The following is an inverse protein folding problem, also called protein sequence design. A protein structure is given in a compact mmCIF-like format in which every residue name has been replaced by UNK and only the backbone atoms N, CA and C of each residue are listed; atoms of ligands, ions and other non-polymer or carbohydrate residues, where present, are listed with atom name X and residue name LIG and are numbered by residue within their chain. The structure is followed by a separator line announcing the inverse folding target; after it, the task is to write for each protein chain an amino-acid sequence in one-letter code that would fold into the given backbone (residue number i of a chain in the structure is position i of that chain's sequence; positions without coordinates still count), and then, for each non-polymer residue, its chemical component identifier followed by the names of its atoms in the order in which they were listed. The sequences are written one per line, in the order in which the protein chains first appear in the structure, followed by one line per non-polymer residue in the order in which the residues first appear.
data_IF_757491136886
#
_entry.id   IF_757491136886
#
_cell.length_a   1.000
_cell.length_b   1.000
_cell.length_c   1.000
_cell.angle_alpha   90.00
_cell.angle_beta   90.00
_cell.angle_gamma   90.00
#
_symmetry.space_group_name_H-M   'P 1'
#
loop_
_entity.id
_entity.type
_entity.pdbx_description
1 polymer ?
#
# COMPACT_ATOMS: atom_id res chain seq x y z
N UNK A 1 25.03 69.22 11.18
CA UNK A 1 24.34 68.36 11.22
C UNK A 1 23.99 67.74 10.59
N UNK A 2 24.73 66.92 9.82
CA UNK A 2 24.25 65.61 9.18
C UNK A 2 24.27 64.62 9.29
N UNK A 3 23.44 63.59 9.27
CA UNK A 3 22.69 62.26 9.82
C UNK A 3 23.32 61.39 8.93
N UNK A 4 24.38 60.78 9.65
CA UNK A 4 25.42 59.43 9.07
C UNK A 4 24.14 58.16 9.53
N UNK A 5 23.45 57.68 8.39
CA UNK A 5 22.42 56.24 8.14
C UNK A 5 23.69 55.08 8.54
N UNK A 6 23.85 54.83 9.96
CA UNK A 6 23.92 53.28 10.35
C UNK A 6 23.38 52.70 9.98
N UNK A 7 24.20 51.21 8.97
CA UNK A 7 23.39 49.87 7.84
C UNK A 7 24.30 49.06 8.88
N UNK A 8 23.55 48.45 9.65
CA UNK A 8 24.19 46.81 10.28
C UNK A 8 23.65 45.69 8.76
N UNK A 9 24.60 45.45 8.58
CA UNK A 9 24.44 43.68 8.19
C UNK A 9 24.44 42.36 9.01
N UNK A 10 23.56 42.04 8.71
CA UNK A 10 23.44 40.31 8.95
C UNK A 10 22.24 39.72 9.86
N UNK A 11 21.30 39.49 8.92
CA UNK A 11 21.04 37.98 9.14
C UNK A 11 21.21 37.03 7.72
N UNK A 12 22.20 36.76 7.10
CA UNK A 12 22.23 35.76 6.62
C UNK A 12 21.55 34.33 7.06
N UNK A 13 20.44 33.99 7.29
CA UNK A 13 19.89 32.90 7.54
C UNK A 13 20.52 31.54 6.57
N UNK A 14 21.73 31.00 7.21
CA UNK A 14 22.26 29.67 6.61
C UNK A 14 20.86 28.74 7.14
N UNK A 15 20.66 28.99 5.43
CA UNK A 15 19.37 27.35 5.62
C UNK A 15 20.72 26.17 5.93
N UNK A 16 20.37 25.36 7.40
CA UNK A 16 20.73 24.32 7.78
C UNK A 16 20.33 23.02 6.66
N UNK A 17 20.60 23.08 5.02
CA UNK A 17 20.29 21.57 5.01
C UNK A 17 20.40 20.72 5.64
N UNK A 18 19.18 20.68 6.13
CA UNK A 18 18.85 19.05 7.03
C UNK A 18 18.83 18.11 5.80
N UNK A 19 20.44 17.18 5.24
CA UNK A 19 20.49 16.31 5.16
C UNK A 19 19.54 15.08 5.47
N UNK A 20 18.18 14.90 5.13
CA UNK A 20 17.09 13.82 5.24
C UNK A 20 17.72 12.84 5.24
N UNK A 21 18.40 11.64 6.61
CA UNK A 21 19.04 10.87 6.39
C UNK A 21 17.95 9.97 5.12
N UNK A 22 17.99 9.28 4.59
CA UNK A 22 17.00 8.33 3.82
C UNK A 22 16.26 7.40 4.77
N UNK A 23 14.94 7.93 4.81
CA UNK A 23 14.62 7.15 5.98
C UNK A 23 14.23 5.30 5.22
N UNK A 24 14.46 4.96 6.14
CA UNK A 24 14.46 3.10 5.67
C UNK A 24 12.76 3.01 6.20
N UNK A 25 12.08 2.45 5.11
CA UNK A 25 10.43 2.05 5.00
C UNK A 25 10.08 1.23 6.39
N UNK A 26 9.42 1.23 7.12
CA UNK A 26 8.86 0.52 7.79
C UNK A 26 8.46 -1.05 7.50
N UNK A 27 9.02 -2.25 7.85
CA UNK A 27 9.07 -3.92 7.12
C UNK A 27 10.29 -3.72 6.30
N UNK A 28 10.91 -2.60 5.73
CA UNK A 28 12.47 -3.32 4.96
C UNK A 28 12.85 -3.89 5.78
N UNK A 29 13.25 -3.74 7.52
CA UNK A 29 14.24 -5.13 7.77
C UNK A 29 13.82 -5.97 7.91
N UNK A 30 12.59 -5.89 8.28
CA UNK A 30 12.05 -7.75 8.25
C UNK A 30 11.96 -8.51 6.72
N UNK A 31 11.71 -7.85 5.60
CA UNK A 31 12.32 -8.28 4.27
C UNK A 31 13.46 -8.43 4.41
N UNK A 32 14.82 -7.17 4.15
CA UNK A 32 15.78 -7.95 4.11
C UNK A 32 16.62 -9.98 5.48
N UNK A 33 15.71 -9.43 6.53
CA UNK A 33 15.97 -10.93 7.22
C UNK A 33 15.11 -11.64 6.78
N UNK A 34 13.81 -11.87 5.95
CA UNK A 34 13.03 -13.15 5.44
C UNK A 34 14.22 -13.20 3.67
N UNK A 35 14.94 -12.35 3.63
CA UNK A 35 15.39 -12.52 1.49
C UNK A 35 16.77 -11.74 1.80
N UNK A 36 17.22 -12.39 2.22
CA UNK A 36 18.84 -12.00 2.44
C UNK A 36 19.67 -12.09 1.05
N UNK A 37 19.23 -12.21 0.22
CA UNK A 37 19.34 -12.13 -1.26
C UNK A 37 19.39 -10.52 -1.83
N UNK A 38 18.25 -9.59 -0.65
CA UNK A 38 18.35 -8.19 -1.03
C UNK A 38 19.27 -7.70 -0.83
N UNK A 39 20.39 -8.22 0.32
CA UNK A 39 21.63 -7.53 0.23
C UNK A 39 23.08 -7.68 -0.93
N UNK A 40 22.52 -8.62 -1.54
CA UNK A 40 23.32 -8.74 -2.66
C UNK A 40 23.26 -7.70 -3.78
N UNK A 41 21.85 -7.09 -3.87
CA UNK A 41 21.91 -5.89 -4.40
C UNK A 41 22.00 -4.83 -4.69
N UNK A 42 21.36 -4.54 -3.14
CA UNK A 42 21.83 -2.82 -2.71
C UNK A 42 21.60 -3.06 -1.10
N UNK A 43 21.40 -1.42 -0.88
CA UNK A 43 20.80 -1.46 0.73
C UNK A 43 19.69 -1.25 1.09
N UNK A 44 19.31 -1.47 2.53
CA UNK A 44 18.02 -1.11 2.97
C UNK A 44 17.24 0.14 2.80
N UNK A 45 17.97 1.51 2.62
CA UNK A 45 17.79 2.68 2.25
C UNK A 45 17.25 2.62 0.63
N UNK A 46 18.18 2.17 -0.26
CA UNK A 46 17.89 1.67 -1.60
C UNK A 46 16.90 1.05 -1.83
N UNK A 47 16.74 0.34 -1.18
CA UNK A 47 14.80 -0.67 -1.60
C UNK A 47 13.93 -0.26 -0.77
N UNK A 48 14.03 1.01 0.55
CA UNK A 48 12.85 1.55 0.56
C UNK A 48 12.80 2.49 -0.40
N UNK A 49 14.03 3.37 -1.35
CA UNK A 49 13.56 4.76 -2.33
C UNK A 49 12.82 3.68 -3.16
N UNK A 50 13.18 2.27 -4.05
CA UNK A 50 12.91 1.56 -5.13
C UNK A 50 11.48 1.44 -4.68
N UNK A 51 10.93 0.77 -3.82
CA UNK A 51 9.76 0.60 -3.45
C UNK A 51 9.09 1.73 -3.41
N UNK A 52 9.07 2.79 -3.75
CA UNK A 52 8.23 3.76 -3.51
C UNK A 52 8.15 4.17 -5.14
N UNK A 53 8.62 3.56 -6.12
CA UNK A 53 8.17 4.14 -7.43
C UNK A 53 7.83 2.41 -8.18
N UNK A 54 8.07 1.65 -7.17
CA UNK A 54 6.83 0.44 -7.99
C UNK A 54 5.62 0.64 -8.42
N UNK A 55 4.83 1.63 -7.30
CA UNK A 55 3.39 2.25 -7.51
C UNK A 55 3.30 3.64 -7.00
N UNK A 56 3.69 4.44 -8.59
CA UNK A 56 3.70 6.17 -7.77
C UNK A 56 2.52 6.38 -7.35
N UNK A 57 1.79 5.88 -8.07
CA UNK A 57 0.40 6.57 -7.87
C UNK A 57 -0.60 6.00 -6.91
N UNK A 58 0.13 4.67 -6.37
CA UNK A 58 -0.71 3.85 -5.11
C UNK A 58 -0.80 5.06 -4.03
N UNK A 59 -2.71 4.92 -3.30
CA UNK A 59 -2.54 5.85 -2.38
C UNK A 59 -2.03 4.69 -1.11
N UNK A 60 -1.63 3.52 -1.16
CA UNK A 60 -1.49 2.77 -0.16
C UNK A 60 0.47 2.42 -0.40
N UNK A 61 1.35 3.19 0.35
CA UNK A 61 2.60 3.11 0.51
C UNK A 61 3.55 1.86 1.33
N UNK A 62 2.81 1.39 2.08
CA UNK A 62 2.81 0.66 3.26
C UNK A 62 3.44 -0.94 2.68
N UNK A 63 4.32 -1.62 3.28
CA UNK A 63 4.14 -2.71 3.02
C UNK A 63 3.37 -3.39 3.62
N UNK A 64 2.80 -4.46 3.09
CA UNK A 64 1.66 -5.09 3.78
C UNK A 64 1.75 -6.86 3.78
N UNK A 65 1.41 -7.33 4.38
CA UNK A 65 1.42 -9.35 4.72
C UNK A 65 0.25 -9.98 4.31
N UNK A 66 0.59 -10.99 3.52
CA UNK A 66 0.20 -12.14 3.41
C UNK A 66 0.56 -13.37 3.74
N UNK A 67 -0.47 -14.41 4.52
CA UNK A 67 -0.16 -15.32 5.18
C UNK A 67 -0.69 -16.46 4.61
N UNK A 68 0.54 -17.35 4.58
CA UNK A 68 0.12 -18.63 3.18
C UNK A 68 0.94 -20.10 3.84
N UNK A 69 0.69 -20.72 3.46
CA UNK A 69 0.97 -22.21 3.88
C UNK A 69 2.30 -22.41 2.84
N UNK A 70 2.30 -21.93 1.33
CA UNK A 70 3.57 -22.05 0.30
C UNK A 70 3.66 -20.48 -0.23
N UNK A 71 5.21 -20.89 -0.53
CA UNK A 71 5.27 -19.19 -1.00
C UNK A 71 5.10 -19.66 -2.23
N UNK A 72 5.27 -18.31 -3.12
CA UNK A 72 5.23 -17.99 -4.61
C UNK A 72 5.44 -17.08 -5.03
N UNK A 73 5.53 -16.65 -6.24
CA UNK A 73 6.31 -15.20 -7.18
C UNK A 73 4.82 -14.44 -7.39
N UNK A 74 3.90 -15.09 -7.97
CA UNK A 74 2.69 -14.37 -8.77
C UNK A 74 1.06 -15.21 -7.96
N UNK A 75 0.22 -14.34 -7.45
CA UNK A 75 -0.98 -14.63 -6.95
C UNK A 75 -1.79 -15.27 -8.33
N UNK A 76 -2.34 -16.26 -8.19
CA UNK A 76 -2.90 -16.83 -9.09
C UNK A 76 -4.77 -16.56 -8.66
N UNK A 77 -4.98 -15.80 -9.78
CA UNK A 77 -6.86 -15.36 -10.18
C UNK A 77 -7.74 -16.87 -10.12
N UNK A 78 -7.18 -18.12 -10.59
CA UNK A 78 -8.07 -19.01 -10.61
C UNK A 78 -8.00 -19.54 -9.05
N UNK A 79 -7.25 -19.21 -8.08
CA UNK A 79 -7.47 -19.87 -6.70
C UNK A 79 -8.53 -18.73 -5.77
N UNK A 80 -8.51 -17.88 -6.59
CA UNK A 80 -9.40 -17.35 -5.49
C UNK A 80 -10.68 -17.44 -5.87
N UNK A 81 -11.93 -17.49 -4.37
CA UNK A 81 -13.48 -18.09 -4.66
C UNK A 81 -14.36 -16.48 -4.79
N UNK A 82 -15.32 -16.96 -5.91
CA UNK A 82 -16.94 -16.15 -5.13
C UNK A 82 -17.19 -15.71 -3.73
N UNK A 83 -16.64 -16.41 -3.18
CA UNK A 83 -17.48 -16.21 -1.78
C UNK A 83 -16.49 -15.06 -0.94
N UNK A 84 -15.04 -14.82 -1.44
CA UNK A 84 -14.21 -14.03 -1.41
C UNK A 84 -14.21 -13.21 -2.43
N UNK A 85 -15.19 -12.52 -2.92
CA UNK A 85 -15.28 -11.44 -4.07
C UNK A 85 -14.35 -11.71 -5.24
N UNK A 86 -13.61 -13.17 -5.22
CA UNK A 86 -12.25 -12.97 -6.30
C UNK A 86 -11.88 -12.29 -5.63
N UNK A 87 -11.13 -12.19 -4.69
CA UNK A 87 -10.05 -11.08 -4.04
C UNK A 87 -8.70 -11.66 -3.67
N UNK A 88 -7.74 -10.72 -3.27
CA UNK A 88 -6.54 -11.57 -2.49
C UNK A 88 -6.20 -10.28 -1.54
N UNK A 89 -5.57 -11.08 -0.23
CA UNK A 89 -6.57 -10.72 1.02
C UNK A 89 -4.68 -10.08 1.52
N UNK A 90 -4.54 -8.63 2.12
CA UNK A 90 -3.30 -8.55 2.94
C UNK A 90 -3.18 -7.89 4.89
N UNK A 91 -3.33 -8.25 4.91
CA UNK A 91 -3.11 -7.31 6.55
C UNK A 91 -1.93 -6.20 6.55
N UNK A 92 -2.16 -5.23 6.98
CA UNK A 92 -1.37 -4.00 6.93
C UNK A 92 -0.05 -4.22 8.13
N UNK A 93 -0.42 -5.16 8.92
CA UNK A 93 0.22 -5.89 10.55
C UNK A 93 0.50 -7.21 9.78
N UNK A 94 1.70 -7.76 10.51
CA UNK A 94 2.41 -9.28 10.00
C UNK A 94 1.41 -10.07 11.50
N UNK A 95 0.57 -10.39 11.13
CA UNK A 95 -0.27 -11.00 12.25
C UNK A 95 0.02 -12.54 12.31
N UNK A 96 -0.15 -13.38 13.41
CA UNK A 96 0.01 -15.05 12.98
C UNK A 96 -0.97 -15.91 12.77
N UNK A 97 -2.03 -15.30 11.87
CA UNK A 97 -2.91 -16.35 11.44
C UNK A 97 -2.67 -16.83 9.94
N UNK A 98 -3.38 -17.88 9.06
CA UNK A 98 -3.67 -18.56 8.04
C UNK A 98 -2.39 -19.07 7.02
N UNK A 99 -0.95 -18.75 8.18
CA UNK A 99 -0.15 -20.11 7.06
C UNK A 99 1.41 -19.13 7.94
N UNK A 100 2.43 -20.49 8.20
CA UNK A 100 3.49 -20.22 8.67
C UNK A 100 4.39 -19.22 7.78
N UNK A 101 4.18 -19.49 6.60
CA UNK A 101 5.06 -17.98 5.61
C UNK A 101 4.56 -17.04 5.59
N UNK A 102 5.19 -15.98 5.63
CA UNK A 102 4.43 -14.81 5.58
C UNK A 102 5.32 -14.40 4.18
N UNK A 103 4.74 -13.65 3.14
CA UNK A 103 4.88 -12.83 2.16
C UNK A 103 4.54 -11.50 2.19
N UNK A 104 5.39 -10.75 2.01
CA UNK A 104 5.29 -9.24 1.85
C UNK A 104 4.82 -8.89 0.58
N UNK A 105 3.94 -7.60 0.67
CA UNK A 105 3.59 -6.65 -0.96
C UNK A 105 4.36 -5.39 -0.37
N UNK A 106 3.52 -4.74 -1.70
CA UNK A 106 3.49 -3.19 -2.10
C UNK A 106 2.33 -3.69 -2.79
N UNK A 107 1.31 -2.94 -2.64
CA UNK A 107 0.01 -2.81 -3.37
C UNK A 107 -0.23 -1.70 -4.37
N UNK A 108 -0.91 -1.54 -5.85
CA UNK A 108 -1.61 -0.66 -6.36
C UNK A 108 -2.84 -0.54 -6.12
N UNK A 109 -3.15 0.61 -5.49
CA UNK A 109 -4.54 0.59 -4.86
C UNK A 109 -4.83 2.73 -5.21
N UNK A 110 -4.98 3.00 -6.45
CA UNK A 110 -5.47 4.18 -6.48
C UNK A 110 -6.79 4.76 -5.95
N UNK A 111 -7.75 3.99 -5.84
CA UNK A 111 -8.93 4.19 -5.45
C UNK A 111 -9.80 2.89 -4.58
N UNK A 112 -9.31 3.38 -3.37
CA UNK A 112 -9.71 2.00 -1.91
C UNK A 112 -10.62 2.83 -1.40
N UNK A 113 -11.33 1.76 -1.73
CA UNK A 113 -12.85 1.35 -0.47
C UNK A 113 -13.01 1.05 1.07
N UNK A 114 -13.10 2.00 1.74
CA UNK A 114 -13.78 2.48 3.00
C UNK A 114 -15.09 1.77 3.56
N UNK A 115 -15.87 0.52 3.07
CA UNK A 115 -17.33 0.39 3.26
C UNK A 115 -17.85 0.56 4.96
N UNK A 116 -16.97 0.29 5.78
CA UNK A 116 -17.58 0.94 6.84
C UNK A 116 -16.86 1.98 7.68
N UNK A 117 -16.12 3.08 7.20
CA UNK A 117 -16.29 4.22 6.93
C UNK A 117 -17.15 4.97 7.04
N UNK A 118 -17.62 5.82 8.48
CA UNK A 118 -18.45 6.66 8.38
C UNK A 118 -18.77 8.09 7.07
N UNK A 119 -17.35 8.73 6.77
CA UNK A 119 -17.00 9.50 6.01
C UNK A 119 -17.25 9.05 4.64
N UNK A 120 -16.59 7.80 4.20
CA UNK A 120 -16.36 7.04 2.97
C UNK A 120 -17.46 6.84 2.51
N UNK A 121 -18.98 6.45 3.22
CA UNK A 121 -20.00 5.90 3.30
C UNK A 121 -20.82 7.37 3.14
N UNK A 122 -21.13 8.28 3.67
CA UNK A 122 -21.85 9.30 3.34
C UNK A 122 -21.26 10.17 2.42
N UNK A 123 -20.17 10.06 1.42
CA UNK A 123 -19.58 10.54 0.37
C UNK A 123 -20.15 9.88 -0.88
N UNK A 124 -20.27 8.01 -0.55
CA UNK A 124 -20.89 7.61 -1.90
C UNK A 124 -21.87 7.98 -1.49
N UNK A 125 -22.66 7.58 -0.49
CA UNK A 125 -24.19 8.01 -0.62
C UNK A 125 -24.62 9.35 -1.37
N UNK A 126 -24.28 10.49 -1.12
CA UNK A 126 -24.06 11.85 -1.56
C UNK A 126 -23.68 11.88 -3.42
N UNK A 127 -22.66 11.38 -3.48
CA UNK A 127 -22.01 11.45 -4.60
C UNK A 127 -22.18 10.28 -5.53
N UNK A 128 -23.36 9.06 -5.09
CA UNK A 128 -23.13 7.91 -5.84
C UNK A 128 -24.76 7.22 -5.42
N UNK A 129 -26.16 8.38 -5.41
CA UNK A 129 -27.18 7.68 -4.97
C UNK A 129 -27.55 6.44 -5.99
N UNK A 130 -27.34 6.32 -7.05
CA UNK A 130 -27.53 4.91 -7.86
C UNK A 130 -27.00 3.61 -7.04
N UNK A 131 -26.68 3.62 -6.11
CA UNK A 131 -25.98 2.53 -6.02
C UNK A 131 -26.93 1.65 -4.92
N UNK A 132 -27.77 2.64 -4.39
CA UNK A 132 -28.72 2.23 -3.19
C UNK A 132 -30.13 2.14 -4.53
N UNK A 133 -30.27 3.00 -5.63
CA UNK A 133 -31.44 2.92 -6.00
C UNK A 133 -32.36 2.02 -6.38
N UNK A 134 -33.49 1.83 -6.23
CA UNK A 134 -34.34 0.34 -6.46
C UNK A 134 -33.64 -0.46 -5.45
N UNK A 135 -32.82 -0.50 -4.43
CA UNK A 135 -33.01 -1.70 -3.76
C UNK A 135 -33.81 -1.91 -2.50
N UNK A 136 -33.81 -3.25 -2.18
CA UNK A 136 -34.90 -3.47 -1.20
C UNK A 136 -34.37 -3.09 -0.24
N UNK A 137 -35.43 -3.15 1.11
CA UNK A 137 -35.43 -2.64 2.47
C UNK A 137 -34.39 -2.92 3.25
N UNK A 138 -34.09 -4.66 2.83
CA UNK A 138 -32.90 -5.25 3.56
C UNK A 138 -31.23 -4.99 2.44
N UNK A 139 -30.70 -3.94 1.91
CA UNK A 139 -29.93 -3.84 1.34
C UNK A 139 -29.41 -2.89 1.77
N UNK A 140 -27.55 -3.58 2.44
CA UNK A 140 -26.86 -3.02 3.43
C UNK A 140 -25.74 -2.47 2.45
N UNK A 141 -25.80 -0.86 2.16
CA UNK A 141 -24.44 -0.59 1.22
C UNK A 141 -23.18 -0.74 1.53
N UNK A 142 -22.88 -0.10 3.15
CA UNK A 142 -21.59 -1.14 3.47
C UNK A 142 -21.32 -2.53 2.89
N UNK A 143 -21.98 -3.77 3.03
CA UNK A 143 -21.72 -4.71 2.50
C UNK A 143 -22.08 -5.09 0.91
N UNK A 144 -22.25 -4.24 0.23
CA UNK A 144 -22.34 -4.35 -1.06
C UNK A 144 -21.36 -3.71 -1.68
N UNK A 145 -20.72 -2.64 -1.18
CA UNK A 145 -19.45 -2.14 -1.27
C UNK A 145 -18.23 -3.41 -1.60
N UNK A 146 -18.64 -3.47 -0.11
CA UNK A 146 -17.03 -4.61 0.41
C UNK A 146 -17.27 -5.61 -0.79
N UNK A 147 -18.51 -6.36 -1.27
CA UNK A 147 -18.62 -7.42 -2.30
C UNK A 147 -18.03 -6.39 -3.36
N UNK A 148 -18.28 -6.03 -4.30
CA UNK A 148 -18.78 -5.06 -5.10
C UNK A 148 -17.56 -3.78 -5.53
N UNK A 149 -16.87 -3.73 -5.09
CA UNK A 149 -16.01 -2.27 -5.20
C UNK A 149 -15.57 -2.07 -6.31
N UNK A 150 -15.05 -2.93 -7.14
CA UNK A 150 -14.78 -3.34 -8.21
C UNK A 150 -15.70 -2.70 -9.03
N UNK A 151 -17.01 -2.86 -9.03
CA UNK A 151 -17.72 -2.90 -10.02
C UNK A 151 -18.43 -0.86 -9.41
N UNK A 152 -17.99 -0.51 -8.85
CA UNK A 152 -18.08 0.67 -8.38
C UNK A 152 -17.00 1.47 -8.86
N UNK A 153 -15.67 1.11 -9.33
CA UNK A 153 -14.54 1.71 -9.68
C UNK A 153 -13.32 2.22 -9.20
N UNK A 154 -13.72 0.80 -7.94
CA UNK A 154 -12.78 0.97 -6.60
C UNK A 154 -11.53 -0.11 -7.12
N UNK A 155 -10.63 0.32 -7.12
CA UNK A 155 -9.65 -0.95 -6.87
C UNK A 155 -8.83 -1.76 -6.21
N UNK A 156 -9.14 -1.52 -4.80
CA UNK A 156 -9.45 -1.87 -3.61
C UNK A 156 -10.07 -1.87 -2.27
N UNK A 157 -9.91 -2.49 -1.62
CA UNK A 157 -10.95 -2.56 -0.24
C UNK A 157 -9.71 -2.58 1.22
N UNK A 158 -10.01 -2.09 1.99
CA UNK A 158 -9.78 -1.67 3.50
C UNK A 158 -11.04 -2.16 3.87
N UNK A 159 -11.05 -3.10 4.34
CA UNK A 159 -12.01 -3.87 5.43
C UNK A 159 -11.86 -4.88 6.36
N UNK A 160 -13.03 -4.95 7.79
CA UNK A 160 -12.47 -6.17 8.32
C UNK A 160 -13.71 -7.13 7.55
N UNK A 161 -12.90 -8.27 7.90
CA UNK A 161 -13.69 -9.49 7.62
C UNK A 161 -13.65 -10.64 8.86
N UNK A 162 -14.60 -10.37 9.74
CA UNK A 162 -15.02 -11.28 11.03
C UNK A 162 -13.88 -11.63 11.85
N UNK A 163 -12.54 -10.89 11.87
CA UNK A 163 -11.79 -11.32 12.51
C UNK A 163 -10.83 -10.04 12.79
N UNK A 164 -10.42 -9.95 14.11
CA UNK A 164 -9.55 -8.77 14.67
C UNK A 164 -8.94 -7.73 14.04
N UNK A 165 -8.62 -7.58 12.23
CA UNK A 165 -7.94 -7.00 12.24
C UNK A 165 -8.67 -6.38 10.58
N UNK A 166 -8.10 -5.19 10.28
CA UNK A 166 -8.72 -4.82 9.20
C UNK A 166 -7.47 -5.20 7.98
N UNK A 167 -8.24 -5.32 6.63
CA UNK A 167 -7.10 -6.20 5.61
C UNK A 167 -7.55 -5.34 4.73
N UNK A 168 -6.69 -4.99 3.30
CA UNK A 168 -6.52 -4.63 2.20
C UNK A 168 -6.75 -5.94 1.45
N UNK A 169 -7.77 -5.60 0.47
CA UNK A 169 -7.94 -6.48 -0.22
C UNK A 169 -7.62 -5.98 -2.06
N UNK A 170 -7.34 -6.67 -3.11
CA UNK A 170 -7.20 -6.11 -4.32
C UNK A 170 -7.54 -7.51 -5.26
N UNK A 171 -7.69 -7.29 -6.43
CA UNK A 171 -8.77 -8.44 -7.39
C UNK A 171 -7.46 -8.86 -8.54
N UNK A 172 -6.78 -8.15 -8.73
CA UNK A 172 -5.92 -8.69 -9.78
C UNK A 172 -4.46 -9.14 -9.46
N UNK A 173 -3.82 -9.97 -10.22
CA UNK A 173 -2.27 -10.33 -9.65
C UNK A 173 -0.95 -9.35 -9.79
N UNK A 174 -1.66 -7.91 -11.27
CA UNK A 174 -0.21 -6.87 -11.53
C UNK A 174 -1.12 -6.37 -10.67
N UNK A 175 -1.89 -5.84 -9.30
CA UNK A 175 -1.52 -5.00 -8.23
C UNK A 175 -0.89 -4.72 -7.57
N UNK A 176 0.15 -6.32 -7.31
CA UNK A 176 0.78 -7.09 -6.23
C UNK A 176 2.15 -6.88 -6.82
N UNK A 177 3.23 -6.28 -6.06
CA UNK A 177 4.92 -6.44 -5.95
C UNK A 177 4.73 -7.42 -4.92
N UNK A 178 5.15 -8.45 -4.80
CA UNK A 178 5.88 -9.83 -4.35
C UNK A 178 7.07 -9.23 -4.18
N UNK A 179 7.84 -8.60 -2.84
CA UNK A 179 8.86 -8.58 -2.59
C UNK A 179 9.84 -9.64 -2.29
N UNK A 180 10.86 -9.97 -2.74
CA UNK A 180 12.03 -10.82 -3.10
C UNK A 180 11.07 -12.17 -4.29
N UNK A 181 10.45 -11.26 -4.96
CA UNK A 181 9.83 -12.31 -6.28
C UNK A 181 10.86 -11.93 -7.54
N UNK A 182 10.98 -12.63 -8.18
CA UNK A 182 12.12 -12.80 -9.37
C UNK A 182 11.74 -11.16 -9.64
N UNK A 183 10.45 -10.84 -10.34
CA UNK A 183 10.20 -9.65 -10.90
C UNK A 183 10.97 -8.51 -10.02
N UNK A 184 10.69 -8.25 -8.91
CA UNK A 184 11.00 -7.57 -7.89
C UNK A 184 12.33 -7.16 -7.62
N UNK A 185 13.38 -8.50 -7.55
CA UNK A 185 14.23 -8.48 -7.48
C UNK A 185 15.02 -7.94 -8.87
N UNK A 186 14.32 -8.46 -10.04
CA UNK A 186 15.17 -7.92 -11.03
C UNK A 186 15.05 -5.91 -10.94
N UNK A 187 13.76 -5.70 -11.04
CA UNK A 187 13.80 -4.36 -10.85
C UNK A 187 14.62 -3.47 -10.11
N UNK A 188 14.34 -4.30 -8.78
CA UNK A 188 15.50 -3.69 -8.31
C UNK A 188 16.89 -3.68 -7.98
N UNK A 189 17.31 -4.76 -8.85
CA UNK A 189 18.93 -4.66 -9.39
C UNK A 189 19.09 -3.57 -10.97
N UNK A 190 18.01 -3.33 -11.48
CA UNK A 190 17.52 -2.58 -12.30
C UNK A 190 17.82 -0.56 -11.79
N UNK A 191 17.14 -0.09 -10.63
CA UNK A 191 17.18 0.39 -9.67
C UNK A 191 18.58 1.31 -9.56
N UNK A 192 19.13 0.16 -8.61
CA UNK A 192 20.18 0.32 -8.53
C UNK A 192 21.05 0.11 -9.35
N UNK A 193 21.57 -0.26 -10.16
CA UNK A 193 22.06 -0.24 -11.14
C UNK A 193 22.08 1.33 -12.82
N UNK A 194 21.24 2.46 -11.94
CA UNK A 194 20.81 3.69 -12.57
C UNK A 194 21.07 4.54 -11.69
N UNK A 195 21.44 4.08 -10.68
CA UNK A 195 22.02 5.25 -9.77
C UNK A 195 23.19 5.61 -9.93
#
# INVERSE_FOLDING_TARGET
MEKFPFSFPQNTDLKENKIEKPQIKEGVDFAFEQIPELADIGTKEQYSKYLDTVFPESKIKDIVYHRTVEKFDVFDKSKTKEINGYRFYFSPINTGRYGQYVMQAVLNINNLAEPYNDEFINYVNKEHPEYTEGKSKNFYLPANIYVYANKYGYDGVYAFEGTNDDEYSVYEPEQINVLGSEQDMENFKKFVGNE
#
